data_IF_204808828216
#
_entry.id   IF_204808828216
#
_cell.length_a   1.000
_cell.length_b   1.000
_cell.length_c   1.000
_cell.angle_alpha   90.00
_cell.angle_beta   90.00
_cell.angle_gamma   90.00
#
_symmetry.space_group_name_H-M   'P 1'
#
loop_
_entity.id
_entity.type
_entity.pdbx_description
1 polymer ?
#
# COMPACT_ATOMS: atom_id res chain seq x y z
N UNK A 1 27.70 19.12 22.86
CA UNK A 1 27.30 17.71 23.39
C UNK A 1 25.86 18.59 24.31
N UNK A 2 25.20 18.49 23.85
CA UNK A 2 23.97 17.90 25.07
C UNK A 2 22.33 18.13 23.93
N UNK A 3 21.86 17.01 23.12
CA UNK A 3 20.71 17.20 22.13
C UNK A 3 19.28 17.32 23.05
N UNK A 4 18.85 18.13 22.42
CA UNK A 4 17.65 18.81 23.03
C UNK A 4 16.77 17.45 21.64
N UNK A 5 16.46 16.57 22.58
CA UNK A 5 15.45 16.02 21.79
C UNK A 5 14.12 15.87 21.77
N UNK A 6 13.44 16.91 20.72
CA UNK A 6 12.33 16.95 20.90
C UNK A 6 11.13 15.68 19.96
N UNK A 7 10.57 15.32 21.07
CA UNK A 7 9.97 14.04 20.76
C UNK A 7 8.18 15.00 20.13
N UNK A 8 8.15 15.34 18.98
CA UNK A 8 6.90 15.55 18.68
C UNK A 8 5.84 14.77 18.82
N UNK A 9 5.22 14.58 19.86
CA UNK A 9 3.56 14.28 20.68
C UNK A 9 2.48 14.12 19.23
N UNK A 10 2.58 13.11 18.54
CA UNK A 10 1.37 13.21 17.42
C UNK A 10 -0.17 13.46 18.47
N UNK A 11 -1.17 13.92 18.40
CA UNK A 11 -1.95 14.01 19.04
C UNK A 11 -3.02 13.60 18.12
N UNK A 12 -3.00 11.87 18.09
CA UNK A 12 -4.19 11.67 17.19
C UNK A 12 -5.84 12.28 17.77
N UNK A 13 -6.16 13.25 17.05
CA UNK A 13 -7.85 13.93 16.85
C UNK A 13 -8.94 12.35 16.71
N UNK A 14 -8.45 11.51 18.06
CA UNK A 14 -9.58 10.87 17.91
C UNK A 14 -10.82 11.45 18.02
N UNK A 15 -11.55 11.59 16.90
CA UNK A 15 -13.27 12.10 17.11
C UNK A 15 -14.10 11.25 18.30
N UNK A 16 -13.89 11.40 18.98
CA UNK A 16 -14.59 10.65 19.85
C UNK A 16 -16.23 11.40 19.84
N UNK A 17 -17.12 10.56 19.24
CA UNK A 17 -18.73 10.73 19.59
C UNK A 17 -19.22 10.60 21.03
N UNK A 18 -18.76 12.37 21.56
CA UNK A 18 -19.31 12.42 23.05
C UNK A 18 -21.30 11.95 22.77
N UNK A 19 -21.44 11.21 23.60
CA UNK A 19 -22.95 10.98 23.89
C UNK A 19 -23.42 12.09 24.57
N UNK A 20 -24.02 12.91 23.91
CA UNK A 20 -25.10 13.50 24.56
C UNK A 20 -25.77 13.33 25.80
N UNK A 21 -25.36 13.74 27.33
CA UNK A 21 -26.04 12.78 28.10
C UNK A 21 -27.60 13.41 28.79
N UNK A 22 -28.31 12.90 28.86
CA UNK A 22 -29.87 13.19 29.53
C UNK A 22 -29.83 13.69 30.64
N UNK A 23 -30.75 14.33 30.93
CA UNK A 23 -30.61 14.77 32.55
C UNK A 23 -30.50 13.72 33.19
N UNK A 24 -29.60 13.93 34.08
CA UNK A 24 -28.62 13.24 34.91
C UNK A 24 -27.84 11.64 34.86
N UNK A 25 -26.82 12.26 33.71
CA UNK A 25 -26.18 11.72 33.26
C UNK A 25 -26.30 9.98 32.78
N UNK A 26 -27.88 9.87 32.88
CA UNK A 26 -28.08 8.59 31.66
C UNK A 26 -29.01 8.68 30.84
N UNK A 27 -28.90 7.78 29.72
CA UNK A 27 -29.11 8.09 28.52
C UNK A 27 -30.49 7.33 28.30
N UNK A 28 -31.53 8.20 27.22
CA UNK A 28 -33.14 7.82 27.25
C UNK A 28 -33.07 6.84 26.27
N UNK A 29 -32.09 6.80 25.44
CA UNK A 29 -32.02 5.67 24.00
C UNK A 29 -30.70 4.53 25.10
N UNK A 30 -30.88 3.34 25.17
CA UNK A 30 -30.40 2.28 25.97
C UNK A 30 -29.94 1.48 24.89
N UNK A 31 -30.37 1.29 23.84
CA UNK A 31 -29.35 0.16 23.17
C UNK A 31 -30.22 0.84 21.29
N UNK A 32 -28.75 0.71 20.60
CA UNK A 32 -29.46 0.66 19.06
C UNK A 32 -28.67 -0.17 18.12
N UNK A 33 -29.49 -0.48 17.04
CA UNK A 33 -29.01 -1.25 16.27
C UNK A 33 -29.04 -0.98 14.90
N UNK A 34 -28.41 -0.90 14.04
CA UNK A 34 -27.96 -0.40 12.36
C UNK A 34 -27.64 -1.51 11.41
N UNK A 35 -28.90 -2.07 10.88
CA UNK A 35 -28.49 -2.96 9.66
C UNK A 35 -29.09 -2.52 8.84
N UNK A 36 -27.98 -2.68 7.84
CA UNK A 36 -28.36 -2.83 6.09
C UNK A 36 -29.51 -3.47 5.94
N UNK A 37 -30.48 -2.30 4.87
CA UNK A 37 -31.81 -2.67 4.56
C UNK A 37 -31.83 -4.01 3.92
N UNK A 38 -30.80 -3.93 3.09
CA UNK A 38 -31.07 -5.11 1.21
C UNK A 38 -30.60 -6.14 1.94
N UNK A 39 -28.93 -6.51 3.08
CA UNK A 39 -28.59 -7.28 3.33
C UNK A 39 -29.23 -8.07 4.39
N UNK A 40 -29.67 -6.82 5.62
CA UNK A 40 -30.01 -7.52 6.78
C UNK A 40 -28.37 -7.79 7.84
N UNK A 41 -27.21 -7.15 7.18
CA UNK A 41 -26.40 -7.01 7.70
C UNK A 41 -26.68 -6.60 8.90
N UNK A 42 -25.67 -6.65 10.24
CA UNK A 42 -25.63 -5.92 11.20
C UNK A 42 -24.35 -4.46 11.12
N UNK A 43 -24.17 -3.75 10.71
CA UNK A 43 -23.71 -2.50 10.72
C UNK A 43 -22.68 -1.94 11.83
N UNK A 44 -24.01 -1.73 12.56
CA UNK A 44 -23.26 -0.99 14.28
C UNK A 44 -24.53 -1.28 15.03
N UNK A 45 -23.49 -1.52 16.03
CA UNK A 45 -24.83 -1.56 17.20
C UNK A 45 -24.22 -1.10 18.58
N UNK A 46 -25.12 -0.19 19.65
CA UNK A 46 -24.44 0.61 20.84
C UNK A 46 -25.19 -0.09 21.90
N UNK A 47 -24.81 0.01 22.89
CA UNK A 47 -25.15 -0.62 24.05
C UNK A 47 -24.92 0.23 25.39
N UNK A 48 -26.04 1.21 26.08
CA UNK A 48 -25.65 2.22 26.97
C UNK A 48 -24.76 1.42 28.38
N UNK A 49 -24.92 0.19 28.54
CA UNK A 49 -24.73 -0.68 29.64
C UNK A 49 -22.85 -0.62 29.65
N UNK A 50 -22.40 -1.13 28.56
CA UNK A 50 -21.03 -1.32 28.46
C UNK A 50 -20.60 -0.46 27.68
N UNK A 51 -21.07 0.85 26.83
CA UNK A 51 -20.41 2.47 26.57
C UNK A 51 -20.02 1.78 25.38
N UNK A 52 -19.64 0.35 25.12
CA UNK A 52 -18.94 -0.17 23.26
C UNK A 52 -20.19 0.18 22.33
N UNK A 53 -19.91 0.94 21.16
CA UNK A 53 -20.00 1.03 19.89
C UNK A 53 -18.95 -0.14 19.55
N UNK A 54 -20.18 -0.91 19.07
CA UNK A 54 -19.74 -2.31 18.15
C UNK A 54 -19.87 -1.48 16.47
N UNK A 55 -18.70 -1.42 15.93
CA UNK A 55 -18.95 -1.34 14.21
C UNK A 55 -18.34 -2.48 13.66
N UNK A 56 -18.88 -3.13 13.14
CA UNK A 56 -18.85 -4.47 11.67
C UNK A 56 -18.62 -3.86 10.20
N UNK A 57 -19.26 -3.01 10.16
CA UNK A 57 -19.07 -2.11 8.92
C UNK A 57 -18.92 -1.18 8.62
N UNK A 58 -18.96 0.06 8.07
CA UNK A 58 -19.04 1.11 7.15
C UNK A 58 -20.24 1.62 7.40
N UNK A 59 -20.64 2.98 7.21
CA UNK A 59 -21.94 3.27 7.37
C UNK A 59 -21.63 3.97 6.10
N UNK A 60 -22.35 3.87 4.71
CA UNK A 60 -22.14 4.46 3.51
C UNK A 60 -23.51 5.05 3.29
N UNK A 61 -23.22 7.06 2.81
CA UNK A 61 -23.78 7.59 1.96
C UNK A 61 -24.87 6.66 0.77
N UNK A 62 -26.14 7.04 0.69
CA UNK A 62 -26.63 6.62 -0.45
C UNK A 62 -27.45 5.17 -0.36
N UNK A 63 -26.73 4.21 0.59
CA UNK A 63 -27.39 3.36 1.43
C UNK A 63 -28.70 3.61 2.17
N UNK A 64 -29.38 1.99 1.97
CA UNK A 64 -30.63 2.42 2.88
C UNK A 64 -30.80 1.55 4.43
N UNK A 65 -31.02 2.04 5.76
CA UNK A 65 -30.43 0.83 6.87
C UNK A 65 -32.17 1.16 7.50
N UNK A 66 -31.85 0.09 8.46
CA UNK A 66 -33.31 -0.05 9.16
C UNK A 66 -32.33 0.36 10.47
N UNK A 67 -32.64 1.36 11.60
CA UNK A 67 -32.29 1.30 13.10
C UNK A 67 -33.12 1.34 13.57
N UNK A 68 -33.09 0.16 14.65
CA UNK A 68 -33.70 -0.55 15.68
C UNK A 68 -33.33 0.86 16.84
N UNK A 69 -34.18 0.93 17.94
CA UNK A 69 -33.41 1.67 18.90
C UNK A 69 -34.63 1.71 20.00
N UNK A 70 -34.05 1.09 21.24
CA UNK A 70 -34.76 1.02 22.80
C UNK A 70 -34.52 2.27 23.33
N UNK A 71 -36.11 3.12 23.35
CA UNK A 71 -36.42 4.18 24.54
C UNK A 71 -37.02 3.91 25.34
N UNK A 72 -36.26 3.94 27.07
CA UNK A 72 -36.79 3.68 27.80
C UNK A 72 -36.74 5.25 28.47
N UNK A 73 -38.54 5.62 29.05
CA UNK A 73 -39.11 6.29 29.67
C UNK A 73 -39.30 6.28 31.10
N UNK A 74 -38.31 6.87 31.74
CA UNK A 74 -38.55 6.19 33.26
C UNK A 74 -39.54 6.50 34.06
N UNK A 75 -40.76 7.80 34.08
CA UNK A 75 -41.26 8.13 35.04
C UNK A 75 -42.46 8.78 33.84
N UNK A 76 -43.43 8.74 34.44
CA UNK A 76 -44.82 9.37 33.60
C UNK A 76 -44.93 10.99 34.32
N UNK A 77 -45.50 11.86 33.10
CA UNK A 77 -45.23 12.83 32.95
C UNK A 77 -46.88 13.55 32.62
N UNK A 78 -47.93 13.89 33.37
CA UNK A 78 -48.92 14.42 33.17
C UNK A 78 -48.88 16.20 32.13
N UNK A 79 -49.83 15.05 30.91
CA UNK A 79 -49.97 16.56 29.76
C UNK A 79 -48.62 17.24 29.70
N UNK A 80 -47.48 16.28 29.15
CA UNK A 80 -45.66 16.07 28.97
C UNK A 80 -45.91 15.60 28.27
N UNK A 81 -45.58 15.94 26.35
CA UNK A 81 -45.65 15.80 25.38
C UNK A 81 -44.03 15.24 24.55
N UNK A 82 -43.28 14.29 24.51
CA UNK A 82 -42.30 13.73 23.87
C UNK A 82 -41.94 14.37 22.16
N UNK A 83 -41.18 14.52 21.60
CA UNK A 83 -41.31 14.66 20.28
C UNK A 83 -39.70 14.21 20.28
N UNK A 84 -39.62 12.92 18.66
CA UNK A 84 -38.57 12.46 18.36
C UNK A 84 -38.45 13.13 16.80
N UNK A 85 -37.86 13.26 16.30
CA UNK A 85 -37.32 14.00 15.26
C UNK A 85 -36.21 13.30 14.42
N UNK A 86 -36.34 12.95 13.26
CA UNK A 86 -35.39 12.66 12.05
C UNK A 86 -34.81 13.40 11.24
N UNK A 87 -33.06 13.32 11.13
CA UNK A 87 -32.94 14.22 10.34
C UNK A 87 -33.37 14.75 8.74
N UNK A 88 -32.74 15.16 8.58
CA UNK A 88 -33.44 16.00 6.86
C UNK A 88 -32.60 15.39 6.05
N UNK A 89 -31.42 14.60 5.86
CA UNK A 89 -30.59 13.85 5.50
C UNK A 89 -30.83 12.30 4.98
N UNK A 90 -32.33 11.82 5.77
CA UNK A 90 -32.85 10.72 5.51
C UNK A 90 -33.75 10.77 4.82
N UNK A 91 -34.14 9.64 3.87
CA UNK A 91 -35.22 10.20 2.38
C UNK A 91 -35.67 8.67 2.58
N UNK A 92 -36.71 8.90 2.22
CA UNK A 92 -37.49 7.52 1.41
C UNK A 92 -37.31 6.99 0.71
N UNK A 93 -37.22 5.65 0.39
CA UNK A 93 -36.94 4.52 -0.44
C UNK A 93 -37.68 3.80 -0.55
N UNK A 94 -37.33 2.64 -0.03
CA UNK A 94 -38.02 1.23 -0.13
C UNK A 94 -39.40 1.56 0.67
N UNK A 95 -39.31 2.13 2.09
CA UNK A 95 -40.70 2.10 2.87
C UNK A 95 -41.45 4.13 2.37
N UNK A 96 -42.62 3.80 2.15
CA UNK A 96 -43.91 4.98 2.11
C UNK A 96 -43.32 5.76 3.75
N UNK A 97 -43.06 4.77 4.61
CA UNK A 97 -43.16 5.50 6.26
C UNK A 97 -41.49 5.11 6.38
N UNK A 98 -41.43 6.20 7.57
CA UNK A 98 -39.95 6.71 8.61
C UNK A 98 -40.37 5.96 9.33
N UNK A 99 -41.24 5.66 10.48
CA UNK A 99 -41.08 5.27 11.95
C UNK A 99 -42.44 4.00 12.06
N UNK A 100 -41.44 2.78 12.09
CA UNK A 100 -42.20 1.51 12.31
C UNK A 100 -41.85 1.22 14.07
N UNK A 101 -43.67 1.20 14.83
CA UNK A 101 -43.36 0.84 16.57
C UNK A 101 -43.38 -0.39 16.92
N UNK A 102 -42.11 -1.07 17.49
CA UNK A 102 -42.05 -2.50 17.22
C UNK A 102 -42.84 -3.24 18.54
N UNK A 103 -42.78 -1.98 19.67
CA UNK A 103 -43.26 -2.91 20.42
C UNK A 103 -44.54 -2.09 20.83
N UNK A 104 -44.95 -3.03 22.62
CA UNK A 104 -46.62 -2.01 23.53
C UNK A 104 -46.83 -0.27 22.75
N UNK A 105 -47.71 -0.62 22.36
CA UNK A 105 -48.71 1.05 22.04
C UNK A 105 -48.43 2.27 22.52
N UNK A 106 -47.09 2.73 21.43
CA UNK A 106 -46.12 3.80 21.71
C UNK A 106 -47.31 5.11 22.16
N UNK A 107 -47.82 5.22 23.27
CA UNK A 107 -49.23 6.36 23.29
C UNK A 107 -48.71 8.23 22.52
N UNK A 108 -48.94 7.39 21.53
CA UNK A 108 -48.35 8.52 20.26
C UNK A 108 -49.62 9.08 20.34
N UNK A 109 -50.01 10.85 19.64
CA UNK A 109 -51.02 11.95 19.91
C UNK A 109 -51.64 11.65 18.47
N UNK A 110 -52.91 11.47 18.50
CA UNK A 110 -53.49 11.62 17.34
C UNK A 110 -53.28 12.27 16.19
N UNK A 111 -52.36 12.50 16.39
CA UNK A 111 -51.43 13.26 15.19
C UNK A 111 -50.80 12.42 14.23
N UNK A 112 -50.68 11.30 15.12
CA UNK A 112 -48.90 10.86 14.28
C UNK A 112 -49.57 10.25 13.06
N UNK A 113 -48.34 10.44 11.85
CA UNK A 113 -48.12 9.60 10.84
C UNK A 113 -46.70 9.62 10.73
N UNK A 114 -46.32 8.00 10.35
CA UNK A 114 -45.33 7.59 10.10
C UNK A 114 -44.61 7.91 8.92
N UNK A 115 -45.22 8.58 7.83
CA UNK A 115 -44.72 9.00 7.14
C UNK A 115 -43.82 10.47 7.08
N UNK A 116 -43.93 10.77 8.56
CA UNK A 116 -43.78 12.22 8.80
C UNK A 116 -42.28 11.82 9.41
N UNK A 117 -41.18 13.22 9.58
CA UNK A 117 -39.81 12.98 10.05
C UNK A 117 -39.82 13.14 11.21
N UNK A 118 -40.93 13.86 11.70
CA UNK A 118 -40.92 14.20 13.16
C UNK A 118 -42.86 13.59 14.22
N UNK A 119 -42.72 13.01 14.76
CA UNK A 119 -43.58 12.58 15.65
C UNK A 119 -44.11 12.65 17.36
N UNK A 120 -45.04 13.23 17.78
CA UNK A 120 -44.98 13.16 19.10
C UNK A 120 -46.06 12.50 19.68
N UNK A 121 -45.42 12.13 21.29
CA UNK A 121 -46.13 10.65 22.33
C UNK A 121 -46.07 11.70 22.86
N UNK A 122 -47.51 11.27 24.62
CA UNK A 122 -47.17 11.73 25.69
C UNK A 122 -46.10 10.82 26.25
N UNK A 123 -45.67 11.35 27.58
CA UNK A 123 -44.27 10.67 28.44
C UNK A 123 -44.78 9.81 29.50
N UNK A 124 -44.84 8.97 29.04
CA UNK A 124 -45.72 7.67 30.22
C UNK A 124 -44.95 6.93 30.30
N UNK A 125 -44.12 6.59 31.31
CA UNK A 125 -43.50 5.48 31.48
C UNK A 125 -43.45 4.08 30.83
N UNK A 126 -42.54 3.73 30.13
CA UNK A 126 -42.39 2.50 29.29
C UNK A 126 -41.21 2.32 29.09
N UNK A 127 -41.06 0.60 28.06
CA UNK A 127 -39.70 1.30 27.56
C UNK A 127 -40.35 0.30 25.64
N UNK A 128 -39.87 1.14 25.13
CA UNK A 128 -40.47 1.16 23.37
C UNK A 128 -39.60 0.86 22.71
N UNK A 129 -39.64 0.23 21.57
CA UNK A 129 -38.90 0.15 20.51
C UNK A 129 -39.32 0.07 18.96
N UNK A 130 -38.70 1.20 18.94
CA UNK A 130 -39.07 2.09 17.44
C UNK A 130 -37.61 1.74 16.16
N UNK A 131 -38.24 1.23 15.36
CA UNK A 131 -37.84 1.39 14.11
C UNK A 131 -38.03 2.44 13.18
N UNK A 132 -36.45 2.45 12.43
CA UNK A 132 -36.62 3.97 11.71
C UNK A 132 -36.14 3.37 10.24
N UNK A 133 -36.93 3.47 9.07
CA UNK A 133 -36.53 3.01 7.88
C UNK A 133 -35.82 3.93 7.06
N UNK A 134 -34.62 4.38 6.25
CA UNK A 134 -34.38 5.41 5.44
C UNK A 134 -33.19 5.04 4.50
N UNK A 135 -32.92 5.94 3.47
CA UNK A 135 -31.83 5.82 2.74
C UNK A 135 -31.23 7.27 3.37
N UNK A 136 -29.98 7.26 3.63
CA UNK A 136 -28.94 8.73 3.73
C UNK A 136 -28.60 9.09 2.71
N UNK A 137 -29.24 10.58 2.38
CA UNK A 137 -28.27 11.23 1.11
C UNK A 137 -26.70 10.80 0.46
N UNK A 138 -27.11 10.51 -0.52
CA UNK A 138 -25.91 10.05 -1.48
C UNK A 138 -24.73 11.43 -1.64
N UNK A 139 -24.93 12.73 -1.54
CA UNK A 139 -24.29 13.85 -1.64
C UNK A 139 -23.68 14.61 0.16
N UNK A 140 -24.18 13.51 0.90
CA UNK A 140 -24.10 13.91 2.33
C UNK A 140 -22.47 14.35 2.97
N UNK A 141 -22.00 13.37 1.75
CA UNK A 141 -20.09 13.44 1.78
C UNK A 141 -19.17 14.17 0.97
N UNK A 142 -20.04 14.20 -0.01
CA UNK A 142 -19.22 14.69 -1.19
C UNK A 142 -19.85 16.44 -0.90
N UNK A 143 -18.72 17.46 -1.05
CA UNK A 143 -18.45 19.04 -1.16
C UNK A 143 -17.89 19.16 -2.49
N UNK A 144 -18.60 20.40 -3.24
CA UNK A 144 -17.85 21.25 -3.94
C UNK A 144 -18.62 20.59 -5.35
N UNK A 145 -18.70 21.71 -6.79
CA UNK A 145 -18.95 21.51 -7.98
C UNK A 145 -18.26 21.01 -9.01
N UNK A 146 -16.58 21.83 -8.80
CA UNK A 146 -15.98 21.12 -9.49
C UNK A 146 -14.63 20.44 -9.12
N UNK A 147 -14.36 20.25 -8.07
CA UNK A 147 -13.36 19.12 -7.44
C UNK A 147 -14.49 18.70 -5.88
N UNK A 148 -14.90 17.06 -6.55
CA UNK A 148 -15.66 16.82 -5.32
C UNK A 148 -14.78 16.46 -4.53
N UNK A 149 -14.77 16.88 -3.42
CA UNK A 149 -14.33 16.78 -1.88
C UNK A 149 -15.30 15.53 -1.76
N UNK A 150 -14.45 14.35 -0.52
CA UNK A 150 -15.21 13.41 -0.25
C UNK A 150 -14.59 13.51 1.50
N UNK A 151 -16.17 14.00 2.31
CA UNK A 151 -15.62 14.16 3.88
C UNK A 151 -16.20 12.96 4.75
N UNK A 152 -15.68 12.48 5.51
CA UNK A 152 -16.85 11.79 6.88
C UNK A 152 -17.78 12.59 7.17
N UNK A 153 -19.05 12.65 7.31
CA UNK A 153 -19.55 13.49 8.18
C UNK A 153 -20.40 12.52 9.40
N UNK A 154 -20.17 13.42 10.22
CA UNK A 154 -21.08 12.76 11.50
C UNK A 154 -22.78 13.75 11.40
N UNK A 155 -23.21 12.41 11.07
CA UNK A 155 -25.06 12.52 11.67
C UNK A 155 -25.68 11.95 12.45
N UNK A 156 -26.43 13.14 12.90
CA UNK A 156 -27.40 12.82 13.95
C UNK A 156 -28.80 12.46 13.31
N UNK A 157 -29.46 10.95 13.20
CA UNK A 157 -29.89 10.85 12.94
C UNK A 157 -31.24 10.58 13.04
N UNK A 158 -31.31 10.67 14.47
CA UNK A 158 -32.69 10.60 15.64
C UNK A 158 -32.48 11.70 16.88
N UNK A 159 -33.18 12.55 17.02
CA UNK A 159 -33.30 13.76 17.99
C UNK A 159 -34.59 13.39 18.80
N UNK A 160 -34.10 13.06 20.68
CA UNK A 160 -35.23 12.95 21.28
C UNK A 160 -35.27 14.60 21.53
N UNK A 161 -36.85 15.12 21.64
CA UNK A 161 -36.82 16.48 22.13
C UNK A 161 -38.03 16.71 23.79
N UNK A 162 -37.71 16.89 24.63
CA UNK A 162 -38.59 17.27 25.68
C UNK A 162 -39.72 18.62 25.59
N UNK A 163 -40.58 18.65 26.45
CA UNK A 163 -41.80 19.63 26.31
C UNK A 163 -41.53 20.80 26.03
N UNK A 164 -40.23 20.84 27.00
CA UNK A 164 -39.91 22.61 26.93
C UNK A 164 -38.54 22.94 25.65
N UNK A 165 -38.67 22.00 24.64
CA UNK A 165 -38.08 21.89 23.16
C UNK A 165 -36.32 21.82 23.75
N UNK A 166 -36.15 21.02 25.06
CA UNK A 166 -34.83 20.66 25.59
C UNK A 166 -34.42 19.34 24.80
N UNK A 167 -33.26 19.54 24.18
CA UNK A 167 -32.44 17.74 23.41
C UNK A 167 -32.47 16.97 24.70
N UNK A 168 -33.06 16.09 25.13
CA UNK A 168 -32.81 14.77 25.77
C UNK A 168 -31.69 14.04 25.31
N UNK A 169 -31.97 13.84 24.45
CA UNK A 169 -30.70 12.20 23.91
C UNK A 169 -30.77 12.61 22.32
N UNK A 170 -29.80 12.02 21.81
CA UNK A 170 -29.63 12.09 20.14
C UNK A 170 -28.84 10.82 19.96
N UNK A 171 -28.95 10.01 18.66
CA UNK A 171 -28.34 9.23 18.07
C UNK A 171 -27.52 9.60 16.47
N UNK A 172 -26.12 9.77 17.06
CA UNK A 172 -25.15 10.32 16.42
C UNK A 172 -24.47 8.86 15.64
N UNK A 173 -23.95 9.03 13.81
CA UNK A 173 -23.43 7.57 13.24
C UNK A 173 -21.94 9.18 12.55
N UNK A 174 -21.40 7.83 12.01
CA UNK A 174 -20.42 8.55 11.37
C UNK A 174 -20.67 8.05 9.49
N UNK A 175 -21.07 8.37 8.79
CA UNK A 175 -21.25 8.44 7.41
C UNK A 175 -20.03 8.27 6.78
N UNK A 176 -20.04 7.63 5.73
CA UNK A 176 -19.05 7.87 4.83
C UNK A 176 -19.45 7.70 3.66
N UNK A 177 -18.31 7.66 2.16
CA UNK A 177 -19.14 7.56 0.59
C UNK A 177 -18.08 6.01 0.53
N UNK A 178 -18.27 5.54 -0.84
CA UNK A 178 -17.60 4.19 -1.33
C UNK A 178 -16.05 4.84 -1.72
N UNK A 179 -15.82 6.30 -1.94
CA UNK A 179 -14.35 6.43 -2.13
C UNK A 179 -13.71 6.29 -0.89
N UNK A 180 -14.01 6.84 -0.05
CA UNK A 180 -13.80 6.87 1.62
C UNK A 180 -13.13 5.75 2.04
N UNK A 181 -14.17 4.48 1.37
CA UNK A 181 -13.82 2.75 2.04
C UNK A 181 -12.71 2.55 1.44
N UNK A 182 -12.54 2.46 -0.05
CA UNK A 182 -12.01 2.25 -1.05
C UNK A 182 -10.50 2.97 -0.79
N UNK A 183 -10.52 4.03 -0.10
CA UNK A 183 -9.32 4.75 0.06
C UNK A 183 -8.46 4.11 1.58
N UNK A 184 -9.70 3.68 2.43
CA UNK A 184 -8.72 3.13 3.82
C UNK A 184 -8.81 1.74 3.31
N UNK A 185 -9.20 0.86 3.02
CA UNK A 185 -9.05 -0.68 2.71
C UNK A 185 -7.42 -0.79 2.00
N UNK A 186 -7.54 0.27 0.87
CA UNK A 186 -6.20 0.22 0.03
C UNK A 186 -5.08 0.79 0.54
N UNK A 187 -4.96 2.15 1.38
CA UNK A 187 -4.09 2.00 2.43
C UNK A 187 -3.92 1.19 3.41
N UNK A 188 -4.64 0.52 3.77
CA UNK A 188 -4.51 -0.93 4.46
C UNK A 188 -3.41 -1.86 4.31
N UNK A 189 -4.32 -2.25 2.80
CA UNK A 189 -3.19 -2.84 2.31
C UNK A 189 -1.72 -2.48 1.84
N UNK A 190 -1.78 -1.33 1.04
CA UNK A 190 -0.16 -0.74 1.30
C UNK A 190 0.65 -0.58 2.77
N UNK A 191 -0.09 -0.33 3.68
CA UNK A 191 0.72 -0.21 4.77
C UNK A 191 0.99 -1.75 5.17
N UNK A 192 0.41 -2.80 5.16
CA UNK A 192 0.76 -4.00 5.61
C UNK A 192 1.82 -4.52 3.99
N UNK A 193 2.10 -4.22 3.01
CA UNK A 193 2.71 -4.15 2.46
C UNK A 193 4.22 -3.69 2.64
N UNK A 194 4.30 -2.32 3.06
CA UNK A 194 5.51 -1.69 3.92
C UNK A 194 5.82 -2.53 4.53
N UNK A 195 4.80 -2.93 5.65
CA UNK A 195 5.77 -4.19 6.73
C UNK A 195 6.47 -4.74 6.23
N UNK A 196 5.97 -5.29 4.90
CA UNK A 196 6.40 -6.40 3.96
C UNK A 196 7.84 -6.08 3.65
N UNK A 197 7.96 -5.23 3.10
CA UNK A 197 9.06 -4.46 2.95
C UNK A 197 10.10 -4.21 3.27
N UNK A 198 9.87 -3.59 5.21
CA UNK A 198 10.72 -3.70 6.03
C UNK A 198 11.02 -5.08 6.72
N UNK A 199 10.48 -6.24 6.54
CA UNK A 199 10.67 -7.34 6.52
C UNK A 199 11.66 -8.04 5.74
N UNK A 200 11.94 -7.60 4.34
CA UNK A 200 12.09 -8.34 3.26
C UNK A 200 13.80 -7.14 2.72
N UNK A 201 14.60 -7.39 2.54
CA UNK A 201 15.97 -6.79 1.95
C UNK A 201 15.56 -5.36 1.04
N UNK A 202 14.89 -5.20 0.98
CA UNK A 202 13.91 -4.22 0.06
C UNK A 202 15.07 -3.24 0.26
N UNK A 203 15.17 -2.25 -0.75
CA UNK A 203 16.40 -0.97 -0.57
C UNK A 203 15.90 0.36 0.26
N UNK A 204 16.68 0.72 1.86
CA UNK A 204 15.96 1.50 2.17
C UNK A 204 15.24 2.69 1.85
N UNK A 205 15.85 3.05 0.31
CA UNK A 205 15.90 4.35 -0.33
C UNK A 205 14.20 4.63 -0.55
N UNK A 206 13.71 3.56 -1.41
CA UNK A 206 12.63 2.72 -1.65
C UNK A 206 11.50 2.63 -0.70
N UNK A 207 11.85 2.63 0.32
CA UNK A 207 11.08 2.23 1.61
C UNK A 207 10.89 3.53 1.89
N UNK A 208 11.54 4.80 2.18
CA UNK A 208 11.54 5.71 2.63
C UNK A 208 11.10 6.82 1.65
N UNK A 209 10.88 6.93 0.10
CA UNK A 209 9.85 6.91 -0.69
C UNK A 209 8.57 6.54 -0.68
N UNK A 210 8.07 5.16 0.00
CA UNK A 210 6.84 4.59 -0.28
C UNK A 210 6.30 5.37 1.16
N UNK A 211 7.10 5.24 2.53
CA UNK A 211 6.28 6.49 3.19
C UNK A 211 5.97 7.43 3.17
N UNK A 212 6.97 8.49 2.70
CA UNK A 212 6.75 9.95 1.82
C UNK A 212 5.12 10.27 1.23
N UNK A 213 5.15 8.93 0.51
CA UNK A 213 3.99 8.61 -0.36
C UNK A 213 2.74 8.40 0.37
N UNK A 214 2.32 7.71 1.22
CA UNK A 214 1.59 7.13 2.38
C UNK A 214 1.52 8.36 3.06
N UNK A 215 2.55 8.90 3.50
CA UNK A 215 2.37 10.39 4.04
C UNK A 215 1.10 11.58 3.69
N UNK A 216 1.77 11.52 2.39
CA UNK A 216 1.48 12.27 1.58
C UNK A 216 -0.23 12.29 0.81
N UNK A 217 -0.47 11.00 0.67
CA UNK A 217 -1.69 10.66 0.40
C UNK A 217 -2.65 10.38 1.44
N UNK A 218 -2.19 10.23 2.86
CA UNK A 218 -2.39 10.14 3.86
C UNK A 218 -3.39 12.06 4.15
N UNK A 219 -2.30 12.73 3.98
CA UNK A 219 -2.48 14.53 4.00
C UNK A 219 -3.67 14.51 2.98
N UNK A 220 -4.02 14.37 1.93
CA UNK A 220 -4.50 14.33 0.56
C UNK A 220 -5.85 13.89 1.18
N UNK A 221 -6.40 12.71 1.60
CA UNK A 221 -7.85 12.19 2.28
C UNK A 221 -7.94 13.50 3.34
N UNK A 222 -7.28 13.40 4.37
CA UNK A 222 -7.89 14.46 5.37
C UNK A 222 -8.27 15.57 4.70
N UNK A 223 -7.68 16.10 3.54
CA UNK A 223 -8.13 17.44 3.15
C UNK A 223 -9.98 17.11 2.44
N UNK A 224 -10.40 15.86 1.87
CA UNK A 224 -11.17 15.59 1.32
C UNK A 224 -10.84 15.23 -0.25
N UNK A 225 -9.53 15.24 -0.17
CA UNK A 225 -9.11 14.68 -1.83
C UNK A 225 -8.85 13.35 -1.99
N UNK A 226 -9.84 12.50 -1.41
CA UNK A 226 -9.69 11.17 -1.45
C UNK A 226 -9.14 10.19 -3.27
N UNK A 227 -9.82 11.03 -4.16
CA UNK A 227 -9.51 10.56 -5.69
C UNK A 227 -8.06 10.73 -5.33
N UNK A 228 -7.45 11.57 -5.47
CA UNK A 228 -6.22 12.18 -5.37
C UNK A 228 -5.52 10.93 -4.46
N UNK A 229 -5.64 10.80 -3.77
CA UNK A 229 -4.97 10.23 -2.77
C UNK A 229 -5.03 8.64 -3.08
N UNK A 230 -6.32 7.95 -3.54
CA UNK A 230 -5.98 6.99 -4.01
C UNK A 230 -5.08 6.77 -5.42
N UNK A 231 -5.29 7.67 -6.53
CA UNK A 231 -3.77 7.60 -7.42
C UNK A 231 -2.81 7.65 -6.70
N UNK A 232 -2.04 8.48 -6.32
CA UNK A 232 -1.02 8.26 -5.20
C UNK A 232 -0.62 7.35 -4.51
N UNK A 233 -1.62 6.29 -4.02
CA UNK A 233 -1.63 5.35 -3.76
C UNK A 233 -0.90 3.97 -4.86
N UNK A 234 -1.93 4.24 -5.93
CA UNK A 234 -2.08 3.15 -7.09
C UNK A 234 -1.21 3.67 -8.04
N UNK A 235 -0.04 4.37 -7.89
CA UNK A 235 1.23 4.56 -8.33
C UNK A 235 2.13 3.71 -8.02
N UNK A 236 2.12 3.65 -6.43
CA UNK A 236 3.34 2.99 -5.51
C UNK A 236 3.23 1.73 -6.29
N UNK A 237 2.30 1.02 -7.09
CA UNK A 237 2.39 -0.64 -7.35
C UNK A 237 3.38 -0.97 -8.24
N UNK A 238 4.50 -1.42 -7.84
CA UNK A 238 5.88 -2.09 -8.02
C UNK A 238 5.44 -3.32 -8.14
N UNK A 239 5.51 -4.08 -8.99
CA UNK A 239 4.96 -5.82 -9.62
C UNK A 239 6.17 -6.14 -9.12
N UNK A 240 7.68 -5.44 -9.05
CA UNK A 240 9.15 -6.35 -7.71
C UNK A 240 9.85 -5.21 -7.50
N UNK A 241 9.57 -4.57 -6.64
CA UNK A 241 10.20 -3.76 -5.43
C UNK A 241 12.09 -3.91 -5.55
N UNK A 242 12.59 -2.72 -6.03
CA UNK A 242 14.39 -2.81 -6.41
C UNK A 242 14.55 -2.76 -4.71
N UNK A 243 14.96 -4.96 -4.54
CA UNK A 243 16.38 -5.25 -3.72
C UNK A 243 17.31 -4.81 -3.44
N UNK A 244 17.63 -4.50 -2.64
CA UNK A 244 19.39 -4.28 -2.28
C UNK A 244 19.79 -4.84 -2.72
N UNK A 245 20.58 -4.80 -4.52
CA UNK A 245 21.49 -4.95 -5.34
C UNK A 245 22.89 -4.43 -4.71
N UNK A 246 23.30 -5.44 -3.70
CA UNK A 246 25.23 -5.34 -3.14
C UNK A 246 25.88 -5.18 -4.73
N UNK A 247 26.59 -5.05 -4.62
CA UNK A 247 27.91 -4.47 -6.20
C UNK A 247 27.36 -5.79 -6.98
N UNK A 248 26.89 -5.48 -8.20
CA UNK A 248 26.56 -6.92 -8.77
C UNK A 248 27.92 -7.90 -8.97
N UNK A 249 28.12 -8.97 -8.98
CA UNK A 249 29.06 -9.97 -9.19
C UNK A 249 29.96 -9.56 -10.18
N UNK A 250 29.06 -9.06 -11.43
CA UNK A 250 30.05 -7.98 -12.48
C UNK A 250 30.58 -6.90 -12.02
N UNK A 251 30.33 -5.79 -11.07
CA UNK A 251 31.01 -4.85 -10.60
C UNK A 251 32.08 -5.63 -9.34
N UNK A 252 31.66 -6.14 -8.72
CA UNK A 252 32.77 -7.11 -7.57
C UNK A 252 33.78 -7.54 -8.43
N UNK A 253 34.03 -8.65 -9.84
CA UNK A 253 34.87 -9.23 -10.35
C UNK A 253 35.65 -8.46 -11.11
N UNK A 254 34.39 -7.60 -12.19
CA UNK A 254 35.32 -6.84 -13.11
C UNK A 254 36.69 -6.59 -13.28
N UNK A 255 36.91 -5.83 -11.66
CA UNK A 255 38.20 -5.14 -11.72
C UNK A 255 39.09 -6.22 -11.82
N UNK A 256 39.07 -7.20 -10.60
CA UNK A 256 40.45 -7.75 -10.70
C UNK A 256 40.34 -8.96 -11.84
N UNK A 257 39.22 -9.58 -12.94
CA UNK A 257 39.09 -10.53 -14.03
C UNK A 257 40.44 -9.44 -15.22
N UNK A 258 39.76 -8.33 -15.51
CA UNK A 258 40.28 -7.25 -16.07
C UNK A 258 41.72 -7.36 -16.05
N UNK A 259 41.65 -7.13 -14.88
CA UNK A 259 43.50 -7.06 -14.49
C UNK A 259 44.34 -8.37 -14.57
N UNK A 260 43.74 -9.43 -14.40
CA UNK A 260 44.21 -10.73 -14.67
C UNK A 260 44.60 -10.94 -16.09
N UNK A 261 43.35 -10.59 -16.58
CA UNK A 261 43.51 -10.87 -18.14
C UNK A 261 44.58 -9.77 -18.86
N UNK A 262 45.10 -8.68 -18.66
CA UNK A 262 45.98 -7.90 -18.90
C UNK A 262 47.22 -8.29 -18.74
N UNK A 263 47.57 -8.64 -17.70
CA UNK A 263 48.82 -9.28 -17.20
C UNK A 263 49.47 -10.59 -17.78
N UNK A 264 47.71 -11.30 -18.42
CA UNK A 264 48.17 -12.64 -19.30
C UNK A 264 48.99 -12.41 -20.31
N UNK A 265 47.98 -11.36 -21.16
CA UNK A 265 48.27 -10.61 -22.63
C UNK A 265 49.68 -10.53 -22.62
N UNK A 266 50.04 -9.17 -21.66
CA UNK A 266 51.88 -8.97 -21.34
C UNK A 266 52.36 -10.22 -21.65
N UNK A 267 52.62 -11.25 -21.14
CA UNK A 267 53.42 -12.34 -20.43
C UNK A 267 53.46 -12.94 -21.74
N UNK A 268 51.82 -13.09 -22.48
CA UNK A 268 51.97 -13.85 -23.98
C UNK A 268 52.54 -13.18 -24.97
N UNK A 269 52.53 -12.10 -25.33
CA UNK A 269 53.55 -11.53 -26.40
C UNK A 269 54.30 -11.29 -26.09
N UNK A 270 55.10 -11.21 -24.33
CA UNK A 270 56.72 -10.92 -24.12
C UNK A 270 57.28 -12.94 -24.67
N UNK A 271 56.35 -13.41 -24.42
CA UNK A 271 56.83 -14.92 -24.59
C UNK A 271 56.86 -15.41 -26.38
N UNK A 272 55.95 -14.39 -26.84
CA UNK A 272 55.45 -14.90 -28.39
C UNK A 272 56.87 -14.25 -29.32
N UNK A 273 57.31 -13.16 -28.94
CA UNK A 273 58.42 -12.86 -29.40
C UNK A 273 59.78 -13.38 -28.88
N UNK A 274 59.92 -13.43 -28.03
CA UNK A 274 61.30 -14.48 -27.27
C UNK A 274 61.25 -15.63 -28.21
N UNK A 275 60.13 -16.38 -28.70
CA UNK A 275 60.10 -17.49 -29.41
C UNK A 275 60.37 -17.03 -30.79
N UNK A 276 59.75 -16.39 -31.58
CA UNK A 276 59.84 -15.84 -32.83
C UNK A 276 61.48 -15.60 -32.78
N UNK A 277 62.18 -14.63 -32.26
CA UNK A 277 63.17 -14.40 -32.03
C UNK A 277 64.36 -15.39 -32.18
N UNK A 278 64.02 -16.66 -31.45
CA UNK A 278 65.48 -17.54 -31.23
C UNK A 278 65.25 -18.03 -32.75
N UNK A 279 64.09 -18.45 -33.25
CA UNK A 279 63.59 -19.34 -34.41
C UNK A 279 64.40 -18.61 -35.65
N UNK A 280 64.28 -17.17 -35.74
CA UNK A 280 64.99 -15.96 -36.93
C UNK A 280 66.55 -16.42 -36.60
N UNK A 281 67.20 -16.45 -35.71
CA UNK A 281 68.54 -16.96 -35.32
C UNK A 281 69.19 -18.27 -35.88
N UNK A 282 68.10 -19.42 -35.63
CA UNK A 282 68.66 -20.88 -36.50
C UNK A 282 68.73 -20.74 -38.00
N UNK A 283 67.90 -19.89 -38.67
CA UNK A 283 67.44 -20.08 -39.73
C UNK A 283 68.63 -18.86 -40.40
N UNK A 284 69.28 -17.75 -39.91
CA UNK A 284 69.91 -16.88 -40.43
C UNK A 284 71.58 -17.76 -39.80
N UNK A 285 71.76 -18.89 -38.83
CA UNK A 285 72.88 -19.25 -39.30
C UNK A 285 73.15 -20.72 -39.61
N UNK A 286 72.16 -21.32 -40.40
CA UNK A 286 71.78 -22.42 -41.23
C UNK A 286 71.97 -21.57 -42.99
N UNK A 287 71.69 -20.32 -42.96
CA UNK A 287 71.80 -19.76 -44.34
C UNK A 287 73.23 -19.31 -44.70
N UNK A 288 74.05 -19.27 -43.67
CA UNK A 288 75.31 -18.67 -43.92
C UNK A 288 76.41 -20.05 -43.55
N UNK A 289 75.95 -21.28 -43.04
CA UNK A 289 76.41 -22.40 -42.69
C UNK A 289 76.16 -22.85 -44.14
N UNK A 290 75.16 -22.71 -44.76
CA UNK A 290 74.87 -23.29 -46.47
C UNK A 290 75.62 -22.73 -47.62
N UNK A 291 75.71 -21.03 -47.47
CA UNK A 291 76.52 -20.42 -47.95
C UNK A 291 78.46 -20.19 -47.76
N UNK A 292 78.51 -20.72 -46.91
CA UNK A 292 80.09 -21.07 -46.67
C UNK A 292 80.10 -22.87 -47.32
N UNK A 293 79.18 -23.80 -46.61
CA UNK A 293 79.42 -25.10 -47.71
C UNK A 293 79.54 -24.84 -49.44
N UNK A 294 78.48 -23.79 -49.78
CA UNK A 294 78.39 -23.72 -51.47
C UNK A 294 80.09 -23.37 -51.61
N UNK A 295 80.72 -22.40 -50.68
CA UNK A 295 82.42 -21.96 -51.32
C UNK A 295 83.03 -22.85 -51.00
N UNK A 296 83.01 -24.09 -50.28
CA UNK A 296 84.11 -24.62 -49.78
C UNK A 296 83.70 -26.15 -50.68
N UNK A 297 82.16 -26.48 -51.19
CA UNK A 297 82.05 -27.30 -52.30
C UNK A 297 82.72 -26.73 -53.70
N UNK A 298 82.66 -25.38 -53.96
CA UNK A 298 83.54 -24.88 -55.10
C UNK A 298 85.21 -24.76 -54.87
N UNK A 299 85.39 -25.28 -53.59
CA UNK A 299 87.05 -25.38 -53.59
C UNK A 299 87.39 -26.66 -53.70
N UNK A 300 86.41 -27.73 -53.33
CA UNK A 300 86.25 -29.52 -53.34
C UNK A 300 86.03 -30.11 -54.40
N UNK A 301 85.62 -29.46 -54.60
CA UNK A 301 85.38 -29.69 -56.72
C UNK A 301 86.52 -29.31 -57.42
N UNK A 302 87.53 -28.86 -57.07
CA UNK A 302 88.96 -28.88 -57.75
C UNK A 302 90.26 -29.91 -57.27
N UNK A 303 89.88 -30.33 -56.34
CA UNK A 303 90.88 -31.52 -55.64
C UNK A 303 90.44 -32.77 -55.62
N UNK A 304 89.76 -33.58 -55.35
CA UNK A 304 89.83 -35.04 -55.57
C UNK A 304 88.57 -35.38 -55.55
N UNK A 305 88.07 -36.92 -55.88
CA UNK A 305 86.65 -37.32 -56.70
C UNK A 305 86.31 -38.24 -55.68
N UNK A 306 87.06 -38.67 -54.88
CA UNK A 306 87.00 -39.40 -53.32
C UNK A 306 86.35 -38.83 -52.35
N UNK A 307 86.28 -37.39 -51.78
CA UNK A 307 85.69 -36.65 -51.11
C UNK A 307 84.17 -36.43 -51.24
N UNK A 308 84.08 -36.38 -52.35
CA UNK A 308 82.60 -36.14 -52.81
C UNK A 308 81.50 -36.92 -52.17
N UNK A 309 82.08 -38.38 -52.34
CA UNK A 309 81.00 -39.44 -52.05
C UNK A 309 80.51 -39.28 -50.56
N UNK A 310 82.37 -38.92 -49.75
CA UNK A 310 81.89 -39.35 -48.41
C UNK A 310 81.26 -38.11 -47.53
N UNK A 311 80.80 -37.17 -48.75
CA UNK A 311 80.26 -35.51 -48.06
C UNK A 311 78.86 -35.79 -48.24
N UNK A 312 78.26 -36.48 -49.51
CA UNK A 312 77.29 -37.45 -50.03
C UNK A 312 76.78 -38.17 -48.66
N UNK A 313 76.89 -39.25 -48.05
CA UNK A 313 76.58 -40.29 -47.38
C UNK A 313 76.68 -39.50 -46.21
N UNK A 314 77.23 -38.19 -45.58
CA UNK A 314 77.08 -37.54 -44.31
C UNK A 314 75.88 -36.83 -44.68
N UNK A 315 75.45 -36.21 -45.74
CA UNK A 315 74.96 -34.80 -46.43
C UNK A 315 73.04 -35.73 -45.67
N UNK A 316 73.42 -37.26 -47.03
CA UNK A 316 72.16 -37.90 -46.36
C UNK A 316 71.46 -39.13 -44.81
N UNK A 317 72.92 -38.89 -44.47
CA UNK A 317 72.68 -39.02 -43.13
C UNK A 317 72.08 -37.66 -42.06
N UNK A 318 72.20 -36.31 -42.35
CA UNK A 318 71.64 -35.51 -41.54
C UNK A 318 70.27 -35.14 -42.45
N UNK A 319 70.02 -35.04 -43.80
CA UNK A 319 68.57 -35.28 -44.10
C UNK A 319 67.54 -36.21 -43.74
N UNK A 320 68.30 -37.48 -42.96
CA UNK A 320 67.30 -38.28 -42.73
C UNK A 320 67.06 -37.82 -41.06
N UNK A 321 67.70 -37.31 -40.45
CA UNK A 321 68.22 -37.08 -39.19
C UNK A 321 67.14 -35.69 -39.15
N UNK A 322 66.74 -34.99 -40.01
CA UNK A 322 66.16 -33.72 -40.38
C UNK A 322 64.31 -34.40 -40.76
N UNK A 323 64.34 -35.33 -40.92
CA UNK A 323 62.78 -35.92 -41.03
C UNK A 323 62.41 -36.78 -40.37
N UNK A 324 62.91 -36.98 -38.43
CA UNK A 324 62.12 -37.61 -38.01
C UNK A 324 62.00 -36.42 -36.40
#
# INVERSE_FOLDING_TARGET
MKKACVTMLFIILISACIPVWGQNGISWIEEYTLEDYQTGQLVLSWNAGDQQLLQNAPVLAGDEYNLNFRLNVRQTVDNAVLELRLSEEIEKQSEEVFWEIGTVELPVTPDFNPAQRSFRFNHIEGVYEINVIGRIDRNLTRVGDSIVLHKPVNLTVVELWGPAQTLYDNITITVIDEKIDDYRFLLRQKEAQLEQYRATNVDPAFIQLSENFLELAKQQAENGLVDTAINLLETMEVESPPTQTGPSFQEQYFLPVTGALLILSIIGIVLFVRTRSRLGFKTMIVEDQIREMEALQARAQRIDRNLANRLEEINDRLKEAERA
#
